data_IF_487086709439
#
_entry.id   IF_487086709439
#
_cell.length_a   1.000
_cell.length_b   1.000
_cell.length_c   1.000
_cell.angle_alpha   90.00
_cell.angle_beta   90.00
_cell.angle_gamma   90.00
#
_symmetry.space_group_name_H-M   'P 1'
#
loop_
_entity.id
_entity.type
_entity.pdbx_description
1 polymer ?
#
# COMPACT_ATOMS: atom_id res chain seq x y z
N UNK A 1 -0.98 7.37 11.19
CA UNK A 1 -1.12 8.63 10.22
C UNK A 1 -1.08 10.06 10.68
N UNK A 2 -1.36 10.20 12.00
CA UNK A 2 -0.73 11.51 13.14
C UNK A 2 0.96 11.27 12.69
N UNK A 3 1.53 10.28 13.33
CA UNK A 3 2.84 10.85 13.17
C UNK A 3 3.54 11.04 12.29
N UNK A 4 2.85 10.91 11.15
CA UNK A 4 3.48 10.79 9.42
C UNK A 4 4.86 9.98 9.22
N UNK A 5 5.81 10.26 8.33
CA UNK A 5 6.56 9.43 7.67
C UNK A 5 6.70 7.71 7.61
N UNK A 6 7.54 7.04 7.56
CA UNK A 6 7.55 5.87 7.43
C UNK A 6 7.25 5.25 9.06
N UNK A 7 6.44 4.67 9.55
CA UNK A 7 6.13 3.88 10.60
C UNK A 7 6.13 2.53 11.32
N UNK A 8 6.61 1.69 11.77
CA UNK A 8 6.55 0.57 12.04
C UNK A 8 5.37 0.08 13.19
N UNK A 9 4.05 -0.32 13.29
CA UNK A 9 3.09 -1.03 14.10
C UNK A 9 3.69 -2.27 14.32
N UNK A 10 3.65 -2.62 15.88
CA UNK A 10 3.90 -3.59 16.25
C UNK A 10 2.02 -4.19 17.33
N UNK A 11 2.53 -4.95 17.90
CA UNK A 11 1.12 -5.48 18.67
C UNK A 11 -0.16 -5.42 17.83
N UNK A 12 -1.15 -4.91 18.48
CA UNK A 12 -2.31 -4.66 17.82
C UNK A 12 -2.65 -3.64 16.79
N UNK A 13 -0.93 -2.86 16.62
CA UNK A 13 -1.53 -1.67 15.72
C UNK A 13 -1.13 -0.18 17.41
N UNK A 14 -1.15 -0.70 18.13
CA UNK A 14 -0.80 0.30 19.38
C UNK A 14 0.38 0.82 19.22
N UNK A 15 1.67 0.37 19.35
CA UNK A 15 2.99 0.33 19.42
C UNK A 15 3.01 0.96 18.17
N UNK A 16 3.77 2.14 18.04
CA UNK A 16 3.79 3.09 16.81
C UNK A 16 5.68 3.22 16.77
N UNK A 17 6.65 2.97 16.18
CA UNK A 17 7.97 3.32 15.83
C UNK A 17 7.80 4.07 14.37
N UNK A 18 8.40 4.97 14.87
CA UNK A 18 8.85 5.93 13.43
C UNK A 18 10.18 5.25 12.67
N UNK A 19 10.07 4.86 11.93
CA UNK A 19 11.45 4.53 11.17
C UNK A 19 12.36 5.60 10.41
N UNK A 20 11.29 6.53 9.82
CA UNK A 20 11.66 7.87 9.12
C UNK A 20 10.77 9.08 8.86
N UNK A 21 10.86 9.89 9.13
CA UNK A 21 10.00 11.21 9.47
C UNK A 21 9.55 11.37 7.63
N UNK A 22 8.14 12.35 7.59
CA UNK A 22 8.03 12.94 6.32
C UNK A 22 8.52 14.08 5.82
N UNK A 23 9.38 13.64 4.87
CA UNK A 23 10.18 14.96 4.37
C UNK A 23 10.00 14.77 2.70
N UNK A 24 10.78 15.72 2.04
CA UNK A 24 10.43 15.79 0.81
C UNK A 24 11.42 14.52 -0.12
N UNK A 25 12.59 14.54 0.74
CA UNK A 25 14.27 13.56 0.36
C UNK A 25 13.34 11.86 0.71
N UNK A 26 13.65 11.17 -0.43
CA UNK A 26 13.95 9.68 -0.34
C UNK A 26 12.04 9.44 -0.49
N UNK A 27 11.09 10.36 -1.15
CA UNK A 27 9.94 9.83 -1.60
C UNK A 27 9.82 8.56 -2.27
N UNK A 28 8.99 7.95 -1.68
CA UNK A 28 8.42 6.76 -3.01
C UNK A 28 7.44 6.94 -3.87
N UNK A 29 7.14 6.94 -4.96
CA UNK A 29 5.84 7.61 -6.20
C UNK A 29 5.10 6.15 -6.02
N UNK A 30 3.95 6.55 -5.70
CA UNK A 30 2.35 5.45 -6.19
C UNK A 30 1.90 5.74 -6.93
N UNK A 31 0.88 4.96 -7.63
CA UNK A 31 -0.50 4.81 -8.42
C UNK A 31 -1.31 4.31 -7.42
N UNK A 32 -2.61 5.03 -7.06
CA UNK A 32 -3.36 4.22 -6.45
C UNK A 32 -4.58 3.83 -7.38
N UNK A 33 -4.65 2.78 -7.38
CA UNK A 33 -5.83 2.20 -8.14
C UNK A 33 -6.94 2.23 -8.15
N UNK A 34 -7.77 2.61 -7.77
CA UNK A 34 -9.30 2.80 -7.26
C UNK A 34 -9.94 1.25 -8.01
N UNK A 35 -10.79 0.66 -7.60
CA UNK A 35 -12.29 -0.25 -8.19
C UNK A 35 -13.20 0.46 -7.87
N UNK A 36 -13.92 0.52 -8.90
CA UNK A 36 -15.65 0.76 -9.10
C UNK A 36 -16.05 0.46 -7.79
N UNK A 37 -16.19 -0.63 -7.00
CA UNK A 37 -16.70 -0.88 -6.15
C UNK A 37 -15.79 -1.13 -5.16
N UNK A 38 -16.80 -0.94 -3.88
CA UNK A 38 -15.88 -1.59 -2.56
C UNK A 38 -15.95 -2.62 -1.90
N UNK A 39 -15.45 -2.96 -0.96
CA UNK A 39 -14.80 -4.11 -0.11
C UNK A 39 -15.08 -3.91 0.98
N UNK A 40 -15.77 -5.18 1.65
CA UNK A 40 -16.47 -5.05 3.07
C UNK A 40 -14.82 -5.30 3.90
N UNK A 41 -14.77 -4.57 5.04
CA UNK A 41 -13.07 -4.68 5.59
C UNK A 41 -13.17 -5.94 6.69
N UNK A 42 -14.48 -6.18 7.28
CA UNK A 42 -15.08 -6.90 7.96
C UNK A 42 -15.45 -8.03 7.34
N UNK A 43 -15.39 -8.33 6.75
CA UNK A 43 -15.86 -9.79 5.40
C UNK A 43 -14.77 -10.25 5.15
N UNK A 44 -13.24 -9.63 4.46
CA UNK A 44 -11.74 -9.63 4.30
C UNK A 44 -11.22 -10.38 5.68
N UNK A 45 -11.34 -10.01 6.67
CA UNK A 45 -10.75 -10.23 8.16
C UNK A 45 -11.47 -11.63 8.43
N UNK A 46 -13.08 -11.94 8.03
CA UNK A 46 -13.87 -13.41 8.60
C UNK A 46 -12.93 -14.34 7.59
N UNK A 47 -12.61 -14.16 5.92
CA UNK A 47 -12.17 -14.64 5.32
C UNK A 47 -10.58 -15.20 5.29
N UNK A 48 -9.96 -14.26 6.11
CA UNK A 48 -8.24 -14.26 6.61
C UNK A 48 -8.43 -15.76 7.49
N UNK A 49 -9.40 -15.42 8.77
CA UNK A 49 -9.62 -15.96 9.93
C UNK A 49 -9.95 -17.43 9.63
N UNK A 50 -10.97 -17.69 8.33
CA UNK A 50 -11.33 -18.98 7.74
C UNK A 50 -10.30 -19.86 6.92
N UNK A 51 -9.27 -19.01 6.67
CA UNK A 51 -7.90 -19.43 6.58
C UNK A 51 -6.80 -19.94 7.01
N UNK A 52 -7.26 -19.20 7.94
CA UNK A 52 -5.82 -19.35 9.30
C UNK A 52 -6.31 -20.75 9.85
N UNK A 53 -7.64 -20.54 10.29
CA UNK A 53 -8.12 -22.15 11.06
C UNK A 53 -7.87 -23.38 10.52
N UNK A 54 -7.33 -23.23 8.83
CA UNK A 54 -6.37 -23.92 8.16
C UNK A 54 -5.43 -24.44 8.16
N UNK A 55 -4.52 -23.85 9.30
CA UNK A 55 -2.85 -23.81 9.75
C UNK A 55 -2.38 -23.19 8.96
N UNK A 56 -2.08 -21.80 8.27
CA UNK A 56 -1.34 -20.92 7.79
C UNK A 56 -0.15 -20.75 8.51
N UNK A 57 0.51 -20.33 8.15
CA UNK A 57 1.90 -20.03 8.76
C UNK A 57 1.26 -18.49 9.39
N UNK A 58 1.83 -18.80 10.95
CA UNK A 58 1.50 -17.75 11.82
C UNK A 58 2.61 -16.30 11.01
N UNK A 59 1.70 -15.17 11.25
CA UNK A 59 2.79 -13.64 10.68
C UNK A 59 4.16 -13.55 11.60
N UNK A 60 5.00 -13.98 10.62
CA UNK A 60 6.45 -13.32 11.29
C UNK A 60 6.45 -11.77 11.39
N UNK A 61 7.37 -12.21 12.38
CA UNK A 61 7.96 -10.29 12.66
C UNK A 61 8.74 -9.93 11.62
N UNK A 62 8.79 -8.50 11.16
CA UNK A 62 9.77 -8.37 10.05
C UNK A 62 10.90 -8.34 10.46
N UNK A 63 12.02 -8.87 9.64
CA UNK A 63 13.16 -8.85 9.94
C UNK A 63 14.17 -7.11 9.91
N UNK A 64 15.01 -7.04 10.29
CA UNK A 64 16.01 -5.94 10.64
C UNK A 64 15.80 -5.43 8.97
N UNK A 65 16.39 -6.15 7.99
CA UNK A 65 16.75 -5.68 6.53
C UNK A 65 15.23 -5.28 5.87
N UNK A 66 13.98 -6.66 6.42
CA UNK A 66 13.17 -6.07 5.66
C UNK A 66 12.57 -4.75 5.87
N UNK A 67 12.72 -4.18 7.43
CA UNK A 67 12.59 -3.13 8.34
C UNK A 67 13.36 -2.07 7.52
N UNK A 68 14.58 -2.20 7.51
CA UNK A 68 16.01 -1.02 7.05
C UNK A 68 15.17 -1.04 5.19
N UNK A 69 14.91 -2.05 4.56
CA UNK A 69 14.35 -1.85 2.83
C UNK A 69 13.21 -0.20 3.11
N UNK A 70 12.01 -0.78 3.95
CA UNK A 70 10.90 0.00 3.29
C UNK A 70 11.42 1.47 3.92
N UNK A 71 12.98 1.83 4.56
CA UNK A 71 13.08 3.74 4.34
C UNK A 71 14.11 3.32 3.05
N UNK A 72 14.64 2.52 2.33
CA UNK A 72 15.68 2.21 0.93
C UNK A 72 15.11 2.73 -0.22
N UNK A 73 15.68 2.87 -0.86
CA UNK A 73 15.42 2.83 -2.42
C UNK A 73 14.08 2.20 -2.87
N UNK A 74 13.15 2.23 -4.22
CA UNK A 74 12.26 1.67 -4.24
C UNK A 74 12.23 0.12 -5.02
N UNK A 75 13.42 0.13 -5.51
CA UNK A 75 14.49 -1.30 -6.09
C UNK A 75 14.33 -1.81 -4.74
N UNK A 76 14.46 -2.03 -3.40
CA UNK A 76 14.68 -2.21 -2.27
C UNK A 76 13.21 -2.92 -1.65
N UNK A 77 12.41 -1.76 -1.68
CA UNK A 77 11.48 -1.56 -0.87
C UNK A 77 9.95 -3.10 -1.39
N UNK A 78 10.57 -2.92 -3.41
CA UNK A 78 9.41 -4.06 -4.12
C UNK A 78 9.44 -4.97 -3.48
N UNK A 79 10.31 -5.57 -2.67
CA UNK A 79 11.09 -7.29 -2.37
C UNK A 79 9.98 -7.15 -0.99
N UNK A 80 10.25 -6.09 -0.26
CA UNK A 80 9.19 -6.47 1.43
C UNK A 80 7.59 -5.65 1.29
N UNK A 81 7.37 -5.85 0.09
CA UNK A 81 5.92 -5.27 -0.18
C UNK A 81 4.64 -6.89 0.14
N UNK A 82 4.78 -7.00 1.66
CA UNK A 82 3.46 -8.37 1.65
C UNK A 82 2.38 -7.44 2.08
N UNK A 83 1.16 -8.23 2.24
CA UNK A 83 -0.31 -8.32 3.00
C UNK A 83 -1.11 -9.37 2.59
N UNK A 84 -1.13 -9.99 3.83
CA UNK A 84 -1.33 -10.91 4.21
C UNK A 84 -2.92 -10.70 3.88
N UNK A 85 -3.71 -9.70 3.65
CA UNK A 85 -4.87 -9.52 4.11
C UNK A 85 -5.47 -9.57 2.00
N UNK A 86 -4.22 -10.05 1.18
CA UNK A 86 -4.36 -9.72 0.02
C UNK A 86 -5.06 -11.02 -0.48
N UNK A 87 -4.78 -11.93 -0.27
CA UNK A 87 -4.94 -13.42 -0.58
C UNK A 87 -6.81 -13.49 -0.39
N UNK A 88 -7.32 -13.50 1.03
CA UNK A 88 -8.73 -13.07 1.21
C UNK A 88 -9.07 -12.45 0.46
N UNK A 89 -8.72 -10.78 0.12
CA UNK A 89 -9.38 -10.27 -0.49
C UNK A 89 -9.72 -10.52 -2.30
N UNK A 90 -8.82 -11.05 -2.64
CA UNK A 90 -8.87 -11.87 -4.01
C UNK A 90 -9.83 -12.52 -4.12
N UNK A 91 -10.38 -13.79 -2.71
CA UNK A 91 -11.35 -14.46 -2.96
C UNK A 91 -12.68 -14.14 -2.81
N UNK A 92 -12.50 -12.74 -2.29
CA UNK A 92 -13.60 -11.83 -2.24
C UNK A 92 -14.23 -11.25 -3.29
N UNK A 93 -13.11 -10.81 -3.88
CA UNK A 93 -12.77 -9.74 -5.31
C UNK A 93 -12.07 -10.41 -6.51
N UNK A 94 -12.29 -11.12 -7.41
CA UNK A 94 -11.52 -11.88 -8.23
C UNK A 94 -10.83 -10.69 -9.11
N UNK A 95 -11.99 -9.64 -9.57
CA UNK A 95 -11.35 -9.03 -10.58
C UNK A 95 -10.39 -8.07 -9.67
N UNK A 96 -9.59 -7.96 -8.62
CA UNK A 96 -8.79 -7.14 -8.52
C UNK A 96 -7.24 -7.68 -8.81
N UNK A 97 -7.47 -9.61 -9.39
CA UNK A 97 -6.07 -9.82 -9.57
C UNK A 97 -5.77 -9.75 -11.26
N UNK A 98 -6.74 -9.06 -11.78
CA UNK A 98 -6.89 -8.30 -13.07
C UNK A 98 -6.29 -6.89 -13.10
N UNK A 99 -6.36 -6.23 -11.88
CA UNK A 99 -6.03 -4.92 -11.36
C UNK A 99 -4.76 -5.24 -11.48
N UNK A 100 -3.92 -6.32 -10.48
CA UNK A 100 -2.95 -6.37 -9.98
C UNK A 100 -1.74 -6.91 -11.47
N UNK A 101 -2.32 -7.83 -12.21
CA UNK A 101 -1.65 -8.27 -13.26
C UNK A 101 -1.88 -6.75 -13.99
N UNK A 102 -2.73 -6.28 -14.53
CA UNK A 102 -2.44 -4.74 -15.04
C UNK A 102 -1.78 -4.29 -15.01
N UNK A 103 -1.40 -3.57 -13.59
CA UNK A 103 -0.32 -2.93 -13.00
C UNK A 103 1.18 -3.36 -13.18
N UNK A 104 1.65 -4.97 -13.19
CA UNK A 104 2.86 -5.34 -13.32
C UNK A 104 2.91 -5.48 -14.69
N UNK A 105 2.15 -5.47 -15.76
CA UNK A 105 2.11 -5.13 -17.65
C UNK A 105 2.93 -4.03 -17.75
N UNK A 106 1.81 -3.06 -17.00
CA UNK A 106 2.45 -1.57 -17.31
C UNK A 106 3.70 -1.38 -16.86
N UNK A 107 4.42 -2.09 -15.79
CA UNK A 107 5.78 -2.12 -15.40
C UNK A 107 5.98 -0.79 -14.19
N UNK A 108 4.90 -1.74 -13.27
CA UNK A 108 5.04 -1.01 -11.95
C UNK A 108 6.31 -2.12 -11.34
N UNK A 109 7.03 -1.49 -10.43
CA UNK A 109 8.24 -1.88 -9.66
C UNK A 109 7.94 -3.22 -8.91
N UNK A 110 6.46 -3.02 -8.19
CA UNK A 110 5.44 -3.99 -7.51
C UNK A 110 4.41 -3.52 -7.09
N UNK A 111 3.62 -4.57 -6.89
CA UNK A 111 1.82 -4.36 -6.76
C UNK A 111 1.08 -5.08 -5.47
N UNK A 112 0.95 -4.37 -4.56
CA UNK A 112 0.07 -4.96 -3.45
C UNK A 112 -1.07 -4.23 -3.38
N UNK A 113 -2.13 -4.91 -2.77
CA UNK A 113 -3.29 -4.25 -1.85
C UNK A 113 -2.71 -3.54 -0.82
N UNK A 114 -3.91 -2.33 -0.82
CA UNK A 114 -3.66 -1.26 -0.14
C UNK A 114 -4.74 -1.45 1.51
N UNK A 115 -3.87 -2.01 2.50
CA UNK A 115 -4.70 -2.84 3.78
C UNK A 115 -5.60 -3.86 3.27
N UNK A 116 -7.20 -4.06 3.62
CA UNK A 116 -7.89 -4.70 3.45
C UNK A 116 -8.64 -4.42 1.90
N UNK A 117 -8.39 -3.40 1.23
CA UNK A 117 -8.59 -3.35 -0.32
C UNK A 117 -10.13 -2.45 -0.17
N UNK A 118 -10.69 -2.48 -1.67
CA UNK A 118 -10.36 -2.68 -2.53
C UNK A 118 -9.17 -2.12 -3.21
N UNK A 119 -8.48 -0.72 -2.73
CA UNK A 119 -7.36 -0.43 -3.63
C UNK A 119 -6.23 -0.97 -3.81
N UNK A 120 -5.62 -1.05 -5.09
CA UNK A 120 -4.06 -0.94 -5.20
C UNK A 120 -3.78 -0.22 -4.92
N UNK A 121 -2.18 -0.88 -4.79
CA UNK A 121 -0.82 0.59 -4.80
C UNK A 121 -0.10 -0.38 -5.60
N UNK A 122 0.21 0.43 -6.84
CA UNK A 122 1.53 0.19 -7.67
C UNK A 122 2.89 0.97 -7.19
N UNK A 123 3.98 0.77 -7.05
CA UNK A 123 4.74 0.99 -7.09
C UNK A 123 5.79 1.48 -8.45
N UNK A 124 6.27 2.88 -8.29
CA UNK A 124 6.95 3.55 -9.30
C UNK A 124 8.41 3.85 -9.05
N UNK A 125 9.14 3.82 -10.13
CA UNK A 125 10.75 4.35 -9.87
C UNK A 125 10.62 5.92 -9.02
N UNK A 126 9.93 6.37 -9.76
CA UNK A 126 9.75 8.20 -9.69
C UNK A 126 8.60 8.60 -10.20
N UNK A 127 8.28 10.15 -9.83
CA UNK A 127 7.17 10.76 -9.54
C UNK A 127 6.79 10.63 -11.96
N UNK A 128 7.90 10.60 -12.42
CA UNK A 128 7.38 10.12 -14.21
C UNK A 128 6.87 9.01 -14.25
N UNK A 129 7.15 8.36 -14.05
CA UNK A 129 6.70 6.54 -14.18
C UNK A 129 5.73 6.22 -13.53
N UNK A 130 4.95 7.28 -12.06
CA UNK A 130 4.06 7.50 -11.06
C UNK A 130 2.98 7.87 -12.30
N UNK A 131 3.45 8.89 -12.68
CA UNK A 131 2.15 9.24 -13.71
C UNK A 131 2.15 8.61 -14.92
N UNK A 132 3.28 8.18 -15.71
CA UNK A 132 3.15 7.19 -16.88
C UNK A 132 2.47 5.63 -16.37
N UNK A 133 2.63 5.49 -15.29
CA UNK A 133 1.77 4.15 -14.83
C UNK A 133 0.03 4.75 -14.82
N UNK A 134 0.31 5.94 -14.18
CA UNK A 134 -1.62 6.52 -13.88
C UNK A 134 -2.61 6.64 -15.46
N UNK A 135 -1.53 7.32 -16.20
CA UNK A 135 -1.99 7.48 -17.47
C UNK A 135 -2.44 6.00 -18.14
N UNK A 136 -1.27 5.34 -18.33
CA UNK A 136 -1.52 3.98 -18.83
C UNK A 136 -2.73 2.92 -18.22
N UNK A 137 -3.01 3.02 -16.70
CA UNK A 137 -3.95 2.27 -16.07
C UNK A 137 -5.55 2.76 -15.81
N UNK A 138 -5.81 4.52 -16.13
CA UNK A 138 -6.69 4.65 -16.23
C UNK A 138 -7.72 4.31 -17.37
N UNK A 139 -7.22 3.31 -18.31
CA UNK A 139 -7.63 2.49 -19.11
C UNK A 139 -8.43 1.25 -19.03
N UNK A 140 -7.83 0.54 -17.82
CA UNK A 140 -7.84 -0.86 -17.62
C UNK A 140 -9.66 -0.57 -16.81
N UNK A 141 -10.35 -1.77 -17.16
CA UNK A 141 -11.34 -1.66 -17.22
C UNK A 141 -11.97 -1.94 -15.31
N UNK A 142 -10.88 -2.59 -15.04
CA UNK A 142 -11.37 -2.91 -13.50
C UNK A 142 -10.87 -1.60 -12.69
N UNK A 143 -10.50 -0.63 -13.09
CA UNK A 143 -9.61 0.67 -12.60
C UNK A 143 -10.60 2.01 -12.25
N UNK A 144 -11.31 2.15 -11.78
CA UNK A 144 -12.37 3.33 -11.57
C UNK A 144 -11.69 4.93 -11.73
N UNK A 145 -10.35 4.74 -11.18
CA UNK A 145 -9.49 5.53 -10.87
C UNK A 145 -8.05 5.38 -10.43
N UNK A 146 -7.04 5.97 -11.53
CA UNK A 146 -5.82 6.03 -10.95
C UNK A 146 -4.89 6.76 -10.81
N UNK A 147 -4.86 7.40 -9.48
CA UNK A 147 -4.15 8.47 -8.83
C UNK A 147 -2.72 8.27 -8.52
N UNK A 148 -1.59 9.20 -8.98
CA UNK A 148 -0.11 9.02 -9.20
C UNK A 148 -0.14 9.82 -7.14
N UNK A 149 0.23 9.45 -6.51
CA UNK A 149 0.86 10.08 -5.33
C UNK A 149 2.32 9.69 -4.62
N UNK A 150 2.75 10.55 -3.64
CA UNK A 150 3.84 9.60 -2.95
C UNK A 150 3.84 9.82 -1.60
N UNK A 151 4.98 9.15 -1.02
CA UNK A 151 5.10 8.96 0.72
C UNK A 151 6.73 8.88 0.65
N UNK A 152 7.15 9.32 2.34
CA UNK A 152 6.19 9.58 3.44
C UNK A 152 5.11 10.63 3.11
N UNK A 153 4.33 11.21 4.18
CA UNK A 153 3.92 12.62 4.01
C UNK A 153 4.45 13.19 5.20
N UNK A 154 4.05 14.18 6.16
CA UNK A 154 4.48 15.00 7.00
C UNK A 154 3.66 14.40 7.81
N UNK A 155 3.14 14.41 9.30
CA UNK A 155 1.92 13.66 10.47
C UNK A 155 1.38 15.03 10.52
N UNK A 156 0.39 14.91 11.28
CA UNK A 156 -0.71 16.00 11.45
C UNK A 156 0.08 16.87 12.22
N UNK A 157 -0.01 18.37 12.01
CA UNK A 157 0.38 19.46 12.65
C UNK A 157 -0.54 20.42 13.07
N UNK A 158 -0.59 21.32 13.99
CA UNK A 158 -1.47 22.46 13.88
C UNK A 158 -1.00 23.53 13.43
N UNK A 159 -1.71 24.33 12.47
CA UNK A 159 -1.67 25.26 11.62
C UNK A 159 -1.96 26.31 12.37
N UNK A 160 -1.18 27.31 12.78
CA UNK A 160 -1.40 28.85 13.63
C UNK A 160 -2.38 29.84 13.00
N UNK A 161 -3.56 29.54 13.31
CA UNK A 161 -4.66 30.22 12.53
C UNK A 161 -4.06 31.84 12.94
N UNK A 162 -3.17 32.75 12.60
CA UNK A 162 -3.42 34.28 12.72
C UNK A 162 -4.89 34.45 12.95
N UNK A 163 -4.93 34.94 13.88
CA UNK A 163 -6.23 35.76 13.90
C UNK A 163 -6.52 37.31 13.22
N UNK A 164 -7.28 37.24 12.30
CA UNK A 164 -7.69 38.10 11.77
C UNK A 164 -8.17 39.22 12.54
#
# INVERSE_FOLDING_TARGET
>A
CLAGGIALGTGRGDHMSVLREGDEEGQHHWVMLLSHEGLSTPEVFREFDRADAAGAPGLAEPTPEEVAALCGEPEELRHCLVNDLQAPALRLRPELAETIAAARDAGALAVTLSGSGPTVAALARDAEHARALAATLSDAPTVARAIPTHGPACGARIESTEAI
#
